data_IF_319155761399
#
_entry.id   IF_319155761399
#
_cell.length_a   1.000
_cell.length_b   1.000
_cell.length_c   1.000
_cell.angle_alpha   90.00
_cell.angle_beta   90.00
_cell.angle_gamma   90.00
#
_symmetry.space_group_name_H-M   'P 1'
#
loop_
_entity.id
_entity.type
_entity.pdbx_description
1 polymer ?
#
# COMPACT_ATOMS: atom_id res chain seq x y z
N UNK A 1 -10.91 -46.30 -28.93
CA UNK A 1 -12.21 -46.62 -29.51
C UNK A 1 -12.86 -45.76 -29.15
N UNK A 2 -13.87 -45.14 -29.69
CA UNK A 2 -15.08 -44.56 -29.21
C UNK A 2 -14.86 -42.91 -30.12
N UNK A 3 -14.80 -42.17 -31.24
CA UNK A 3 -15.83 -41.50 -31.71
C UNK A 3 -16.40 -40.17 -30.42
N UNK A 4 -16.14 -39.08 -31.52
CA UNK A 4 -16.66 -38.29 -32.81
C UNK A 4 -17.99 -37.55 -31.81
N UNK A 5 -17.91 -36.92 -32.11
CA UNK A 5 -19.54 -35.80 -33.01
C UNK A 5 -19.72 -34.60 -32.17
N UNK A 6 -19.27 -33.01 -32.50
CA UNK A 6 -19.75 -32.22 -33.46
C UNK A 6 -20.91 -31.47 -33.40
N UNK A 7 -20.96 -30.45 -34.33
CA UNK A 7 -22.10 -30.00 -34.78
C UNK A 7 -22.89 -29.20 -33.94
N UNK A 8 -22.28 -27.73 -33.68
CA UNK A 8 -22.96 -26.41 -34.78
C UNK A 8 -24.66 -25.84 -34.92
N UNK A 9 -24.54 -24.51 -34.37
CA UNK A 9 -26.21 -24.01 -35.35
C UNK A 9 -27.32 -23.79 -34.38
N UNK A 10 -27.97 -22.87 -33.76
CA UNK A 10 -28.49 -22.43 -34.88
C UNK A 10 -29.50 -20.71 -34.54
N UNK A 11 -29.39 -19.68 -34.91
CA UNK A 11 -29.76 -18.34 -34.62
C UNK A 11 -31.54 -18.81 -35.48
N UNK A 12 -32.53 -17.86 -34.92
CA UNK A 12 -33.22 -17.76 -35.49
C UNK A 12 -33.95 -16.09 -35.15
N UNK A 13 -34.34 -15.28 -35.52
CA UNK A 13 -35.19 -14.01 -35.14
C UNK A 13 -36.70 -14.31 -34.89
N UNK A 14 -37.25 -13.71 -34.63
CA UNK A 14 -38.57 -13.11 -35.26
C UNK A 14 -38.57 -11.39 -34.86
N UNK A 15 -39.14 -10.73 -34.97
CA UNK A 15 -39.95 -9.10 -34.76
C UNK A 15 -41.10 -9.59 -35.17
N UNK A 16 -42.13 -8.59 -34.91
CA UNK A 16 -43.03 -8.02 -35.03
C UNK A 16 -43.98 -7.15 -34.46
N UNK A 17 -44.34 -5.78 -34.34
CA UNK A 17 -45.60 -4.66 -34.34
C UNK A 17 -46.54 -5.17 -32.95
N UNK A 18 -46.91 -4.33 -32.19
CA UNK A 18 -48.12 -3.30 -32.95
C UNK A 18 -47.91 -2.10 -31.52
N UNK A 19 -48.69 -0.72 -32.40
CA UNK A 19 -48.54 0.50 -31.99
C UNK A 19 -49.79 0.83 -31.15
N UNK A 20 -49.50 2.43 -30.64
CA UNK A 20 -50.05 3.38 -30.35
C UNK A 20 -50.59 3.82 -28.67
N UNK A 21 -50.93 5.44 -28.88
CA UNK A 21 -51.42 6.02 -27.80
C UNK A 21 -50.57 6.15 -26.91
N UNK A 22 -50.05 7.81 -25.78
CA UNK A 22 -50.30 8.91 -26.22
C UNK A 22 -49.53 9.68 -25.65
N UNK A 23 -49.40 11.15 -26.00
CA UNK A 23 -48.64 12.22 -25.68
C UNK A 23 -48.98 12.09 -23.94
N UNK A 24 -47.74 12.17 -23.26
CA UNK A 24 -47.45 13.54 -21.74
C UNK A 24 -46.23 13.35 -21.83
N UNK A 25 -45.57 14.31 -22.63
CA UNK A 25 -44.02 14.61 -21.87
C UNK A 25 -44.19 15.18 -20.55
N UNK A 26 -43.18 14.44 -19.80
CA UNK A 26 -42.18 15.19 -19.10
C UNK A 26 -41.77 15.97 -19.29
N UNK A 27 -42.20 17.45 -19.29
CA UNK A 27 -41.05 18.68 -19.13
C UNK A 27 -39.54 18.07 -19.31
N UNK A 28 -38.85 18.35 -20.30
CA UNK A 28 -37.54 18.77 -20.06
C UNK A 28 -37.10 19.91 -19.15
N UNK A 29 -37.08 19.45 -17.79
CA UNK A 29 -35.92 20.03 -17.43
C UNK A 29 -34.19 19.56 -17.46
N UNK A 30 -33.92 19.86 -18.92
CA UNK A 30 -32.39 19.82 -19.08
C UNK A 30 -31.77 21.23 -18.11
N UNK A 31 -31.94 21.18 -16.25
CA UNK A 31 -31.53 21.80 -15.91
C UNK A 31 -30.25 21.63 -16.93
N UNK A 32 -29.96 22.22 -17.73
CA UNK A 32 -28.29 22.58 -17.88
C UNK A 32 -27.73 23.04 -16.44
N UNK A 33 -27.08 22.12 -15.85
CA UNK A 33 -26.48 23.08 -14.61
C UNK A 33 -25.50 24.10 -15.46
N UNK A 34 -25.81 25.30 -15.47
CA UNK A 34 -24.82 26.55 -15.60
C UNK A 34 -23.55 26.05 -14.69
N UNK A 35 -22.74 25.30 -14.94
CA UNK A 35 -21.51 25.09 -13.72
C UNK A 35 -20.79 26.51 -13.83
N UNK A 36 -20.74 26.95 -12.80
CA UNK A 36 -20.10 28.23 -12.47
C UNK A 36 -18.69 27.95 -12.96
N UNK A 37 -18.07 29.08 -13.78
CA UNK A 37 -16.53 29.11 -14.05
C UNK A 37 -16.08 28.29 -12.62
N UNK A 38 -16.32 28.71 -11.72
CA UNK A 38 -15.63 28.27 -10.51
C UNK A 38 -15.98 27.30 -10.30
N UNK A 39 -16.95 26.12 -10.45
CA UNK A 39 -17.19 25.05 -10.30
C UNK A 39 -16.32 23.90 -11.49
N UNK A 40 -15.93 24.93 -12.80
CA UNK A 40 -15.49 24.10 -14.03
C UNK A 40 -13.44 24.22 -13.63
N UNK A 41 -12.92 25.26 -12.71
CA UNK A 41 -11.51 25.46 -12.31
C UNK A 41 -11.50 24.42 -11.28
N UNK A 42 -12.69 24.30 -10.38
CA UNK A 42 -12.62 23.32 -9.43
C UNK A 42 -12.40 21.49 -9.77
N UNK A 43 -12.91 21.53 -10.96
CA UNK A 43 -13.29 19.91 -11.60
C UNK A 43 -12.00 20.04 -12.58
N UNK A 44 -11.16 20.78 -13.01
CA UNK A 44 -10.00 20.82 -13.88
C UNK A 44 -8.65 20.22 -12.69
N UNK A 45 -8.83 21.62 -11.47
CA UNK A 45 -8.11 21.32 -10.31
C UNK A 45 -7.74 19.46 -9.68
N UNK A 46 -8.95 19.19 -9.67
CA UNK A 46 -9.07 17.63 -9.07
C UNK A 46 -8.52 16.35 -10.18
N UNK A 47 -8.81 16.62 -11.59
CA UNK A 47 -8.63 15.68 -12.07
C UNK A 47 -6.82 15.75 -12.47
N UNK A 48 -6.28 17.35 -12.19
CA UNK A 48 -4.85 17.62 -11.79
C UNK A 48 -4.33 16.92 -10.98
N UNK A 49 -4.76 16.79 -9.62
CA UNK A 49 -4.16 15.96 -9.03
C UNK A 49 -4.83 14.68 -8.53
N UNK A 50 -5.53 14.19 -9.22
CA UNK A 50 -5.96 13.08 -9.17
C UNK A 50 -4.61 12.02 -10.27
N UNK A 51 -4.77 12.50 -11.39
CA UNK A 51 -3.38 12.66 -12.69
C UNK A 51 -2.52 12.53 -11.31
N UNK A 52 -1.92 13.55 -10.75
CA UNK A 52 -0.42 13.17 -10.33
C UNK A 52 -0.21 12.58 -9.45
N UNK A 53 -1.22 12.61 -8.71
CA UNK A 53 -1.34 11.16 -7.74
C UNK A 53 -0.80 9.66 -8.10
N UNK A 54 -1.68 9.51 -9.13
CA UNK A 54 -1.36 8.27 -9.75
C UNK A 54 -0.60 8.03 -10.17
N UNK A 55 0.12 9.15 -10.87
CA UNK A 55 1.85 9.12 -11.53
C UNK A 55 2.47 8.76 -10.45
N UNK A 56 2.32 8.85 -9.00
CA UNK A 56 3.23 8.62 -7.97
C UNK A 56 2.91 7.42 -7.82
N UNK A 57 1.89 6.89 -7.27
CA UNK A 57 1.54 5.55 -7.34
C UNK A 57 1.86 4.68 -8.09
N UNK A 58 1.74 4.93 -9.72
CA UNK A 58 2.16 4.07 -10.24
C UNK A 58 4.04 3.73 -10.53
N UNK A 59 4.50 4.70 -10.28
CA UNK A 59 6.33 5.65 -9.96
C UNK A 59 6.59 4.00 -8.37
N UNK A 60 5.81 3.94 -7.51
CA UNK A 60 5.84 3.02 -6.38
C UNK A 60 5.17 1.67 -6.66
N UNK A 61 4.23 1.11 -7.60
CA UNK A 61 4.30 -0.21 -8.09
C UNK A 61 4.95 -1.10 -8.33
N UNK A 62 6.42 -0.58 -8.69
CA UNK A 62 6.59 -1.36 -9.54
C UNK A 62 7.30 -2.68 -8.91
N UNK A 63 7.29 -4.03 -9.37
CA UNK A 63 8.05 -5.31 -8.74
C UNK A 63 9.21 -5.14 -8.60
N UNK A 64 9.47 -4.54 -6.94
CA UNK A 64 10.58 -4.66 -6.34
C UNK A 64 11.30 -5.88 -6.01
N UNK A 65 13.19 -6.13 -6.93
CA UNK A 65 13.37 -7.61 -7.12
C UNK A 65 14.59 -7.13 -6.01
N UNK A 66 14.98 -8.45 -5.29
CA UNK A 66 16.32 -8.47 -4.56
C UNK A 66 17.26 -9.38 -5.49
N UNK A 67 18.58 -8.80 -4.81
CA UNK A 67 20.01 -9.68 -5.83
C UNK A 67 19.74 -11.00 -5.41
N UNK A 68 19.40 -12.11 -6.93
CA UNK A 68 19.71 -13.54 -6.77
C UNK A 68 20.16 -14.41 -5.39
N UNK A 69 21.08 -13.55 -4.82
CA UNK A 69 22.20 -14.05 -3.82
C UNK A 69 22.38 -12.96 -2.47
N UNK A 70 21.22 -12.23 -1.83
CA UNK A 70 21.08 -11.73 -1.25
C UNK A 70 22.70 -11.81 0.19
N UNK A 71 23.20 -10.47 0.21
CA UNK A 71 23.69 -10.35 1.11
C UNK A 71 23.70 -9.22 1.50
N UNK A 72 24.36 -8.90 2.97
CA UNK A 72 23.88 -7.47 3.66
C UNK A 72 25.04 -6.34 3.13
N UNK A 73 24.82 -5.39 2.42
CA UNK A 73 25.46 -4.67 1.25
C UNK A 73 25.04 -3.06 1.74
N UNK A 74 25.78 -2.22 2.01
CA UNK A 74 26.37 -0.86 2.51
C UNK A 74 25.50 0.10 0.71
N UNK A 75 25.15 0.99 0.64
CA UNK A 75 24.73 2.12 -0.55
C UNK A 75 26.15 2.50 -1.01
N UNK A 76 26.45 2.98 -2.15
CA UNK A 76 27.47 3.61 -2.57
C UNK A 76 26.55 5.58 -2.15
N UNK A 77 27.35 6.17 -2.24
CA UNK A 77 27.01 7.58 -1.73
C UNK A 77 25.46 8.38 -2.36
N UNK A 78 24.76 8.46 -2.03
CA UNK A 78 23.33 8.58 -3.00
C UNK A 78 22.90 10.22 -3.32
N UNK A 79 23.08 10.36 -1.39
CA UNK A 79 22.49 11.93 -1.17
C UNK A 79 23.17 12.58 -2.56
N UNK A 80 22.47 13.75 -2.92
CA UNK A 80 22.99 14.52 -3.74
C UNK A 80 23.08 16.50 -2.90
N UNK A 81 22.08 16.40 -1.80
CA UNK A 81 21.96 17.34 -0.48
C UNK A 81 21.06 18.09 -0.88
N UNK A 82 19.89 17.12 -1.75
CA UNK A 82 18.41 17.92 -2.18
C UNK A 82 17.75 17.49 -1.00
N UNK A 83 16.93 18.08 0.31
CA UNK A 83 16.21 17.17 0.69
C UNK A 83 14.83 17.02 0.52
N UNK A 84 14.28 17.06 -0.45
CA UNK A 84 13.30 16.43 -1.56
C UNK A 84 13.46 15.10 -1.95
N UNK A 85 14.61 15.10 -2.70
CA UNK A 85 15.13 14.21 -3.89
C UNK A 85 15.70 13.29 -2.47
N UNK A 86 16.37 13.24 -1.69
CA UNK A 86 17.09 12.35 -1.07
C UNK A 86 16.07 11.92 0.59
N UNK A 87 14.95 12.18 0.11
CA UNK A 87 14.64 11.75 1.27
C UNK A 87 13.65 9.96 0.65
N UNK A 88 13.28 9.69 1.58
CA UNK A 88 12.95 7.88 1.30
C UNK A 88 11.87 7.84 1.13
N UNK A 89 10.86 6.91 0.23
CA UNK A 89 9.55 6.33 0.69
C UNK A 89 10.03 5.15 1.41
N UNK A 90 8.36 4.85 2.45
CA UNK A 90 9.19 3.15 3.14
C UNK A 90 7.66 2.60 1.78
N UNK A 91 8.54 1.29 1.56
CA UNK A 91 7.37 0.46 0.93
C UNK A 91 7.31 -1.14 1.54
N UNK A 92 6.87 -1.74 1.31
CA UNK A 92 6.88 -3.39 1.83
C UNK A 92 6.14 -4.42 0.19
N UNK A 93 7.60 -5.29 0.54
CA UNK A 93 6.76 -5.91 -0.56
C UNK A 93 6.53 -7.31 0.46
N UNK A 94 5.74 -8.45 -0.20
CA UNK A 94 5.58 -9.68 0.38
C UNK A 94 6.12 -10.81 -0.28
N UNK A 95 7.25 -11.10 0.03
CA UNK A 95 8.07 -11.72 -0.88
C UNK A 95 8.01 -13.68 -0.25
N UNK A 96 7.32 -13.92 0.44
CA UNK A 96 7.47 -15.24 1.24
C UNK A 96 6.82 -15.98 0.43
N UNK A 97 7.93 -17.17 0.00
CA UNK A 97 7.48 -18.62 -0.39
C UNK A 97 6.25 -19.32 0.13
N UNK A 98 6.18 -19.00 1.17
CA UNK A 98 4.64 -19.69 1.72
C UNK A 98 3.75 -18.60 2.11
N UNK A 99 2.49 -18.83 1.52
CA UNK A 99 1.20 -17.54 1.29
C UNK A 99 0.35 -18.34 2.03
N UNK A 100 0.76 -19.41 3.06
CA UNK A 100 -1.09 -19.52 3.17
C UNK A 100 -1.20 -19.02 4.75
N UNK A 101 -0.36 -17.92 5.02
CA UNK A 101 -0.71 -17.09 6.15
C UNK A 101 -0.88 -15.72 4.96
N UNK A 102 -1.70 -15.12 5.15
CA UNK A 102 -2.02 -13.66 4.69
C UNK A 102 -0.92 -13.03 5.83
N UNK A 103 -0.30 -12.12 4.84
CA UNK A 103 0.81 -11.10 6.14
C UNK A 103 -0.40 -9.39 6.47
N UNK A 104 -0.61 -9.68 7.81
CA UNK A 104 -1.71 -9.20 8.52
C UNK A 104 -2.04 -7.79 7.88
N UNK A 105 -2.95 -7.08 6.95
CA UNK A 105 -2.99 -5.34 6.55
C UNK A 105 -2.61 -4.12 7.53
N UNK A 106 -2.44 -4.63 8.90
CA UNK A 106 -1.73 -3.55 9.89
C UNK A 106 -0.28 -3.62 9.79
N UNK A 107 0.11 -4.87 9.48
CA UNK A 107 1.70 -5.06 9.87
C UNK A 107 2.06 -3.97 7.99
N UNK A 108 1.71 -4.61 7.03
CA UNK A 108 1.83 -3.62 5.85
C UNK A 108 1.84 -2.01 6.23
N UNK A 109 0.05 -1.78 6.71
CA UNK A 109 0.20 -0.33 6.99
C UNK A 109 0.85 0.22 7.83
N UNK A 110 1.73 -0.54 8.77
CA UNK A 110 2.69 -0.06 9.26
C UNK A 110 4.32 0.03 9.27
N UNK A 111 4.31 -0.84 7.75
CA UNK A 111 5.92 -0.62 7.27
C UNK A 111 6.31 0.53 5.92
N UNK A 112 4.68 0.60 5.35
CA UNK A 112 4.78 1.62 4.32
C UNK A 112 4.45 2.85 5.06
N UNK A 113 5.06 3.65 4.12
CA UNK A 113 4.85 5.57 4.39
C UNK A 113 3.78 5.71 4.11
N UNK A 114 2.94 6.78 4.63
CA UNK A 114 1.46 7.02 4.34
C UNK A 114 1.33 8.35 3.87
N UNK A 115 2.28 8.44 2.87
CA UNK A 115 2.29 9.92 2.20
C UNK A 115 1.60 10.46 1.77
N UNK A 116 0.35 9.65 1.11
CA UNK A 116 -0.49 10.05 0.44
C UNK A 116 -1.68 9.96 0.89
N UNK A 117 -1.61 9.83 2.66
CA UNK A 117 -3.10 10.05 3.19
C UNK A 117 -2.96 10.80 4.07
N UNK A 118 -1.59 12.20 3.61
CA UNK A 118 -1.51 13.36 4.21
C UNK A 118 -2.38 14.35 3.01
N UNK A 119 -3.26 14.00 2.02
CA UNK A 119 -4.03 14.00 1.48
C UNK A 119 -5.35 14.06 1.20
N UNK A 120 -5.96 13.54 2.13
CA UNK A 120 -7.06 12.65 2.86
C UNK A 120 -7.81 14.29 2.95
N UNK A 121 -7.09 14.95 3.95
CA UNK A 121 -7.83 16.26 4.60
C UNK A 121 -8.68 17.07 3.47
N UNK A 122 -7.51 17.05 2.36
CA UNK A 122 -8.13 18.40 1.16
C UNK A 122 -9.14 18.03 0.34
N UNK A 123 -9.62 16.61 0.04
CA UNK A 123 -10.54 16.12 -0.35
C UNK A 123 -12.05 16.35 0.56
N UNK A 124 -13.34 16.52 -0.03
CA UNK A 124 -14.83 16.61 0.43
C UNK A 124 -14.68 15.25 1.34
N UNK A 125 -15.42 15.17 1.96
CA UNK A 125 -15.18 13.95 3.24
C UNK A 125 -16.97 13.60 2.49
N UNK A 126 -17.77 14.04 1.85
CA UNK A 126 -19.13 14.01 1.15
C UNK A 126 -18.56 13.10 -0.20
N UNK A 127 -17.36 13.06 -0.71
CA UNK A 127 -17.23 12.89 -2.36
C UNK A 127 -16.84 11.37 -1.95
N UNK A 128 -17.28 10.61 -2.66
CA UNK A 128 -16.75 9.28 -3.19
C UNK A 128 -15.55 8.70 -2.87
N UNK A 129 -14.67 7.82 -2.80
CA UNK A 129 -13.02 7.43 -2.79
C UNK A 129 -12.64 7.32 -3.97
N UNK A 130 -11.68 7.30 -4.64
CA UNK A 130 -10.98 6.78 -5.75
C UNK A 130 -10.86 7.73 -6.98
N UNK A 131 -10.99 7.64 -7.91
CA UNK A 131 -10.71 9.11 -9.35
C UNK A 131 -12.17 9.65 -9.66
N UNK A 132 -13.06 9.66 -8.31
CA UNK A 132 -14.09 10.51 -8.41
C UNK A 132 -14.50 11.71 -7.21
N UNK A 133 -13.27 11.46 -6.28
CA UNK A 133 -13.04 12.25 -5.29
C UNK A 133 -12.68 14.14 -5.74
N UNK A 134 -13.49 14.36 -4.83
CA UNK A 134 -13.91 16.18 -5.01
C UNK A 134 -12.92 16.97 -4.52
N UNK A 135 -11.79 17.68 -4.69
CA UNK A 135 -11.80 18.51 -3.72
C UNK A 135 -12.45 19.46 -2.68
N UNK A 136 -12.26 19.90 -1.74
CA UNK A 136 -12.79 21.21 -1.13
C UNK A 136 -12.86 22.08 -1.79
N UNK A 137 -11.60 23.47 -1.92
CA UNK A 137 -11.39 24.08 -2.30
C UNK A 137 -10.26 24.25 -2.99
N UNK A 138 -10.42 25.32 -3.95
CA UNK A 138 -9.41 26.19 -4.79
C UNK A 138 -7.95 25.81 -4.08
N UNK A 139 -7.76 26.43 -3.07
CA UNK A 139 -6.04 26.52 -1.87
C UNK A 139 -5.90 25.25 -1.63
N UNK A 140 -7.38 24.20 -1.51
CA UNK A 140 -6.80 22.66 -0.71
C UNK A 140 -5.88 21.72 -1.93
N UNK A 141 -6.39 22.08 -3.52
CA UNK A 141 -6.11 21.63 -4.44
C UNK A 141 -4.88 21.84 -4.88
N UNK A 142 -4.58 23.51 -4.94
CA UNK A 142 -3.13 24.40 -4.87
C UNK A 142 -2.10 23.45 -3.74
N UNK A 143 -2.45 23.25 -2.61
CA UNK A 143 -1.55 22.85 -1.25
C UNK A 143 -1.77 21.42 -2.00
N UNK A 144 -2.85 20.53 -2.44
CA UNK A 144 -2.64 18.95 -2.48
C UNK A 144 -1.44 19.15 -3.83
N UNK A 145 -1.55 19.83 -4.31
CA UNK A 145 -0.50 20.31 -5.60
C UNK A 145 0.92 20.02 -5.58
N UNK A 146 1.13 21.02 -4.62
CA UNK A 146 2.40 21.62 -4.01
C UNK A 146 2.79 20.15 -3.37
N UNK A 147 1.82 19.56 -2.29
CA UNK A 147 2.23 18.22 -1.53
C UNK A 147 3.26 17.39 -2.69
N UNK A 148 1.79 16.87 -3.38
CA UNK A 148 2.38 16.01 -4.51
C UNK A 148 3.63 16.29 -5.31
N UNK A 149 4.11 17.87 -6.13
CA UNK A 149 5.14 18.21 -6.22
C UNK A 149 6.68 18.36 -5.58
N UNK A 150 6.54 17.71 -4.04
CA UNK A 150 7.53 17.32 -3.23
C UNK A 150 7.82 15.95 -3.25
N UNK A 151 6.49 15.23 -3.19
CA UNK A 151 6.75 13.74 -2.93
C UNK A 151 7.09 13.40 -4.43
N UNK A 152 6.86 13.69 -5.57
CA UNK A 152 7.51 13.55 -6.90
C UNK A 152 8.92 13.48 -7.39
N UNK A 153 9.53 14.40 -6.19
CA UNK A 153 10.98 14.90 -6.48
C UNK A 153 11.59 13.73 -6.10
N UNK A 154 10.85 12.94 -5.08
CA UNK A 154 11.81 12.10 -4.39
C UNK A 154 12.60 10.42 -5.22
N UNK A 155 13.14 10.27 -5.07
CA UNK A 155 14.13 9.34 -5.57
C UNK A 155 14.26 8.13 -5.39
N UNK A 156 14.41 7.63 -4.16
CA UNK A 156 14.45 6.53 -3.57
C UNK A 156 14.06 5.72 -2.75
N UNK A 157 13.00 4.26 -3.01
CA UNK A 157 12.57 3.79 -2.35
C UNK A 157 13.14 2.86 -1.45
N UNK A 158 12.70 2.55 0.51
CA UNK A 158 12.82 1.83 0.85
C UNK A 158 12.23 0.66 1.39
N UNK A 159 12.30 -0.40 0.17
CA UNK A 159 11.26 -1.49 -0.06
C UNK A 159 11.54 -2.61 1.44
N UNK A 160 11.10 -3.15 2.45
CA UNK A 160 10.81 -4.32 3.43
C UNK A 160 10.47 -5.24 2.46
N UNK A 161 11.09 -5.98 2.19
CA UNK A 161 11.20 -7.51 1.34
C UNK A 161 10.90 -8.22 2.72
N UNK A 162 9.25 -8.74 2.90
CA UNK A 162 8.60 -10.13 3.95
C UNK A 162 9.10 -11.34 3.30
N UNK A 163 10.03 -11.42 3.72
CA UNK A 163 10.75 -13.28 3.43
C UNK A 163 9.83 -14.62 4.07
N UNK A 164 9.56 -14.03 5.52
CA UNK A 164 9.29 -15.01 6.16
C UNK A 164 8.56 -14.27 7.37
N UNK A 165 7.64 -14.78 7.27
CA UNK A 165 6.37 -14.43 8.69
C UNK A 165 5.72 -15.91 9.64
N UNK A 166 5.82 -15.87 10.62
CA UNK A 166 5.04 -16.84 11.52
C UNK A 166 4.60 -15.96 12.49
N UNK A 167 3.09 -15.98 12.72
CA UNK A 167 2.65 -15.43 13.36
C UNK A 167 2.85 -16.43 15.07
N UNK A 168 2.69 -15.18 16.20
CA UNK A 168 2.70 -15.92 17.64
C UNK A 168 1.15 -16.53 17.53
N UNK A 169 1.85 -17.77 17.60
CA UNK A 169 0.32 -19.18 18.65
C UNK A 169 0.73 -19.79 19.41
N UNK A 170 -0.53 -20.25 19.88
CA UNK A 170 -0.68 -21.14 21.24
C UNK A 170 -0.69 -22.29 21.09
N UNK A 171 0.53 -23.19 21.96
CA UNK A 171 1.06 -24.13 21.75
C UNK A 171 0.97 -24.62 23.16
N UNK A 172 0.40 -26.27 23.66
CA UNK A 172 0.47 -27.14 24.80
C UNK A 172 2.20 -27.53 24.78
N UNK A 173 2.79 -26.76 26.10
CA UNK A 173 4.36 -27.98 25.90
C UNK A 173 3.58 -28.84 27.06
N UNK A 174 3.44 -30.16 26.34
CA UNK A 174 4.06 -31.50 27.46
C UNK A 174 4.42 -31.21 28.76
N UNK A 175 5.72 -30.77 28.80
CA UNK A 175 6.33 -30.43 30.09
C UNK A 175 6.02 -30.00 30.93
N UNK A 176 4.64 -28.81 30.47
CA UNK A 176 3.95 -27.40 31.31
C UNK A 176 2.41 -27.71 31.53
N UNK A 177 2.05 -27.51 32.59
CA UNK A 177 0.74 -28.10 33.16
C UNK A 177 -0.50 -26.94 32.53
N UNK A 178 0.43 -25.94 32.31
CA UNK A 178 -0.45 -24.59 31.14
C UNK A 178 -0.21 -24.27 30.05
N UNK A 179 -0.83 -24.32 28.72
CA UNK A 179 -0.26 -23.65 27.45
C UNK A 179 0.41 -21.90 27.25
N UNK A 180 0.94 -22.21 26.36
CA UNK A 180 2.00 -20.86 26.65
C UNK A 180 1.98 -20.33 24.88
N UNK A 181 2.17 -19.33 24.79
CA UNK A 181 2.46 -18.55 23.66
C UNK A 181 3.85 -18.92 22.95
N UNK A 182 4.12 -19.20 21.54
CA UNK A 182 4.94 -19.49 20.71
C UNK A 182 5.10 -18.32 20.46
N UNK A 183 6.68 -17.61 20.45
CA UNK A 183 6.99 -16.17 20.03
C UNK A 183 6.61 -16.21 18.06
N UNK A 184 6.44 -15.10 17.97
CA UNK A 184 6.12 -14.58 16.45
C UNK A 184 7.20 -13.92 15.84
N UNK A 185 7.75 -14.36 14.41
CA UNK A 185 8.68 -14.37 13.84
C UNK A 185 8.74 -13.65 12.69
N UNK A 186 9.61 -12.67 12.25
CA UNK A 186 9.59 -11.57 11.43
C UNK A 186 10.82 -12.01 10.19
N UNK A 187 11.45 -12.38 9.35
CA UNK A 187 12.66 -12.59 8.59
C UNK A 187 12.43 -11.48 7.13
N UNK A 188 13.36 -10.64 6.97
CA UNK A 188 13.37 -10.43 5.80
C UNK A 188 14.52 -9.36 5.70
N UNK A 189 14.27 -8.18 3.99
CA UNK A 189 15.61 -7.07 4.00
C UNK A 189 14.72 -5.69 4.19
N UNK A 190 15.58 -5.31 4.07
CA UNK A 190 15.05 -4.01 3.58
C UNK A 190 16.26 -3.23 2.36
N UNK A 191 16.01 -2.90 1.25
CA UNK A 191 16.78 -2.61 -0.23
C UNK A 191 16.21 -1.25 -0.06
N UNK A 192 17.11 -0.59 -0.75
CA UNK A 192 17.51 0.75 -1.50
C UNK A 192 16.85 0.50 -2.71
N UNK A 193 15.84 0.87 -3.50
CA UNK A 193 15.52 1.23 -4.72
C UNK A 193 15.59 2.67 -5.59
N UNK A 194 16.16 2.94 -6.85
CA UNK A 194 15.48 4.21 -7.47
C UNK A 194 13.95 3.35 -8.25
N UNK A 195 13.16 4.77 -7.76
CA UNK A 195 12.18 4.56 -7.87
C UNK A 195 11.76 4.18 -9.51
N UNK A 196 10.85 3.53 -9.80
CA UNK A 196 10.97 3.04 -11.70
C UNK A 196 11.71 1.97 -11.61
N UNK A 197 12.97 1.63 -10.66
CA UNK A 197 14.19 0.69 -11.27
C UNK A 197 13.75 -0.19 -10.48
N UNK A 198 13.71 -1.82 -10.66
CA UNK A 198 13.37 -2.93 -9.74
C UNK A 198 14.54 -3.36 -8.96
N UNK A 199 16.04 -3.37 -9.68
CA UNK A 199 16.81 -3.65 -8.87
C UNK A 199 17.42 -2.85 -7.50
N UNK A 200 17.64 -3.55 -6.50
CA UNK A 200 18.28 -3.34 -5.42
C UNK A 200 19.78 -2.66 -5.35
N UNK A 201 19.60 -1.51 -5.11
CA UNK A 201 20.98 -1.19 -5.13
C UNK A 201 21.77 -1.67 -3.92
N UNK A 202 21.32 -1.68 -2.93
CA UNK A 202 22.13 -2.15 -1.28
C UNK A 202 21.00 -2.26 -0.57
N UNK A 203 20.79 -3.57 0.62
CA UNK A 203 19.76 -4.04 1.32
C UNK A 203 21.02 -4.63 2.77
N UNK A 204 19.79 -4.66 3.34
CA UNK A 204 20.21 -5.51 4.74
C UNK A 204 18.92 -6.07 5.29
N UNK A 205 19.82 -7.34 6.21
CA UNK A 205 18.95 -8.62 6.81
C UNK A 205 18.28 -7.79 8.26
N UNK A 206 17.02 -8.19 7.74
CA UNK A 206 16.29 -8.14 9.26
C UNK A 206 15.80 -9.18 9.82
N UNK A 207 16.16 -10.11 11.30
CA UNK A 207 15.66 -10.95 12.01
C UNK A 207 15.09 -10.10 13.37
N UNK A 208 13.47 -10.28 13.31
CA UNK A 208 12.96 -9.66 14.41
C UNK A 208 12.11 -11.10 14.99
N UNK A 209 11.97 -11.15 16.31
CA UNK A 209 11.03 -11.87 16.99
C UNK A 209 10.52 -11.64 17.91
N UNK A 210 8.78 -11.65 18.44
CA UNK A 210 8.16 -11.38 19.56
C UNK A 210 8.72 -11.36 20.82
N UNK A 211 8.61 -10.60 21.93
CA UNK A 211 8.75 -10.95 23.15
C UNK A 211 7.62 -11.42 23.92
N UNK A 212 7.82 -12.44 24.46
CA UNK A 212 6.73 -13.20 25.38
C UNK A 212 7.03 -13.12 27.12
N UNK A 213 7.91 -12.30 27.17
CA UNK A 213 8.49 -12.42 28.60
C UNK A 213 7.46 -12.00 29.75
N UNK A 214 6.85 -10.51 29.38
CA UNK A 214 5.95 -10.10 30.11
C UNK A 214 4.89 -10.06 29.77
N UNK A 215 3.82 -10.80 29.26
CA UNK A 215 2.41 -11.26 28.94
C UNK A 215 1.86 -11.98 30.42
N UNK A 216 1.23 -11.25 31.34
CA UNK A 216 0.49 -11.77 32.20
C UNK A 216 0.16 -13.00 32.30
N UNK A 217 0.09 -14.29 32.26
CA UNK A 217 -0.18 -15.87 32.44
C UNK A 217 -1.83 -15.73 32.44
N UNK A 218 -2.38 -15.45 33.44
CA UNK A 218 -4.13 -15.28 33.01
C UNK A 218 -4.55 -14.75 31.70
N UNK A 219 -4.15 -13.70 31.34
CA UNK A 219 -4.46 -12.76 30.17
C UNK A 219 -4.23 -13.61 28.90
N UNK A 220 -3.75 -14.55 28.76
CA UNK A 220 -3.03 -15.11 27.61
C UNK A 220 -4.04 -16.18 26.95
N UNK A 221 -5.32 -16.37 26.80
CA UNK A 221 -6.32 -16.80 26.43
C UNK A 221 -7.02 -15.72 24.93
N UNK A 222 -6.89 -14.50 25.09
CA UNK A 222 -7.52 -13.46 24.41
C UNK A 222 -6.95 -13.41 23.09
N UNK A 223 -7.69 -13.11 21.89
CA UNK A 223 -7.33 -12.59 20.49
C UNK A 223 -6.70 -11.03 20.71
N UNK A 224 -7.00 -10.15 21.78
CA UNK A 224 -6.77 -8.58 22.08
C UNK A 224 -4.85 -9.09 22.22
N UNK A 225 -4.44 -10.54 23.00
CA UNK A 225 -3.02 -10.89 23.37
C UNK A 225 -2.27 -11.32 22.14
N UNK A 226 -3.22 -11.68 21.25
CA UNK A 226 -2.69 -12.16 19.64
C UNK A 226 -2.40 -10.81 19.12
N UNK A 227 -2.94 -9.81 18.92
CA UNK A 227 -3.17 -9.10 18.42
C UNK A 227 -1.85 -7.73 18.77
N UNK A 228 -1.97 -7.79 19.72
CA UNK A 228 -0.43 -7.03 20.65
C UNK A 228 0.48 -7.52 19.99
N UNK A 229 0.59 -8.67 20.56
CA UNK A 229 2.23 -9.52 20.04
C UNK A 229 2.38 -9.31 18.60
N UNK A 230 1.43 -9.44 17.46
CA UNK A 230 1.39 -8.72 15.97
C UNK A 230 1.56 -7.24 16.09
N UNK A 231 1.21 -7.14 16.28
CA UNK A 231 1.77 -5.39 16.25
C UNK A 231 2.94 -4.99 17.34
N UNK A 232 3.67 -5.63 17.91
CA UNK A 232 5.27 -5.62 18.88
C UNK A 232 5.87 -6.25 17.84
N UNK A 233 5.46 -6.71 17.17
CA UNK A 233 6.71 -7.90 16.04
C UNK A 233 6.69 -7.02 15.12
N UNK A 234 5.29 -6.28 14.61
CA UNK A 234 5.73 -5.20 13.11
C UNK A 234 6.14 -3.80 14.02
N UNK A 235 5.98 -3.07 14.98
CA UNK A 235 6.93 -2.33 15.43
C UNK A 235 8.64 -2.31 15.67
N UNK A 236 9.19 -3.64 16.41
CA UNK A 236 10.61 -4.64 16.22
C UNK A 236 11.02 -4.64 14.72
N UNK A 237 9.85 -5.15 13.83
CA UNK A 237 10.69 -5.17 12.57
C UNK A 237 10.65 -3.46 11.57
N UNK A 238 9.82 -3.02 11.94
CA UNK A 238 9.98 -1.29 11.80
C UNK A 238 11.61 -0.64 11.94
N UNK A 239 11.44 -0.82 13.61
CA UNK A 239 12.85 -0.30 14.28
C UNK A 239 13.68 -1.01 13.96
N UNK A 240 13.62 -2.49 14.02
CA UNK A 240 15.15 -2.85 13.08
C UNK A 240 15.34 -2.85 11.54
N UNK A 241 14.49 -2.53 10.41
CA UNK A 241 14.73 -1.80 9.68
C UNK A 241 15.02 -0.29 9.49
N UNK A 242 14.46 0.49 10.38
CA UNK A 242 15.02 1.85 10.26
C UNK A 242 16.81 2.06 10.94
N UNK A 243 17.04 0.75 11.97
CA UNK A 243 18.54 0.74 12.18
C UNK A 243 19.17 0.55 11.51
N UNK A 244 18.45 -0.50 10.11
CA UNK A 244 19.19 -1.03 9.42
C UNK A 244 19.57 -0.45 8.07
N UNK A 245 18.27 0.86 7.89
CA UNK A 245 18.72 1.73 7.47
C UNK A 245 19.92 2.85 7.58
N UNK A 246 19.88 2.93 9.09
CA UNK A 246 21.25 3.68 9.21
C UNK A 246 22.49 3.37 8.67
N UNK A 247 22.88 1.76 9.33
CA UNK A 247 24.15 1.17 8.80
C UNK A 247 24.20 1.00 7.24
N UNK A 248 23.02 1.52 6.32
CA UNK A 248 23.19 1.43 4.47
C UNK A 248 24.05 2.88 4.12
N UNK A 249 24.05 3.56 5.30
CA UNK A 249 24.87 4.70 4.80
C UNK A 249 25.22 5.75 3.53
N UNK A 250 23.45 6.24 3.29
CA UNK A 250 23.23 6.90 1.73
C UNK A 250 22.96 7.65 1.57
N UNK A 251 23.22 8.72 3.19
CA UNK A 251 22.74 9.99 3.54
C UNK A 251 21.79 10.39 2.98
N UNK A 252 20.81 9.16 2.75
CA UNK A 252 19.49 9.64 2.22
C UNK A 252 18.67 9.23 3.62
N UNK A 253 17.45 10.05 4.21
CA UNK A 253 17.24 10.74 5.23
C UNK A 253 15.60 10.09 4.97
N UNK A 254 15.43 9.19 6.05
CA UNK A 254 13.90 8.46 6.02
C UNK A 254 13.12 9.23 6.22
N UNK A 255 11.64 9.01 6.17
CA UNK A 255 10.62 9.98 6.05
C UNK A 255 10.14 10.34 7.46
N UNK A 256 9.64 11.31 7.84
CA UNK A 256 8.76 11.57 9.01
C UNK A 256 7.88 10.92 9.86
N UNK A 257 8.26 10.50 11.01
CA UNK A 257 7.03 9.14 11.49
C UNK A 257 5.72 9.53 11.46
#
# INVERSE_FOLDING_TARGET
MGQRSSVVSALLCLASLCAGCSDDAPSLSAASKVTSRHDEELIALTERVAFKRHEIENRERVSWELPNKPNDSACPNLARGDSDADQLVLLTEDDRIDTRQLLPLRLTKQLTSRDLEALEPHYDPTSKAGAKRRLRSRRDGELALDKLGHLAKRRFAAVFHVKLYVEPHFFHNPKKRKPEWGPGLMLGWVAIHELGEPEALCQWSIDVRSDISDAPLARRLRESTRHDLISDLGKRFREAGMRALGKLESGLSAPPK
#
